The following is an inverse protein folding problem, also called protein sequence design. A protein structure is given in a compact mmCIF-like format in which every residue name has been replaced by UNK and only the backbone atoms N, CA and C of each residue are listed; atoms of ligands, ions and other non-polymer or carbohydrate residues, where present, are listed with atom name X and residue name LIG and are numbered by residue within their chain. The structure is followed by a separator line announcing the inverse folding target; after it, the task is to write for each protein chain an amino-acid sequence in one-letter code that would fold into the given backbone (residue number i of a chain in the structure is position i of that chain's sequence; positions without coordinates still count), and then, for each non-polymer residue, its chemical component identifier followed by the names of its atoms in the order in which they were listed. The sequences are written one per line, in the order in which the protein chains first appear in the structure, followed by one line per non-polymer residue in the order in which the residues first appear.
data_IF_447766118859
#
_entry.id   IF_447766118859
#
_cell.length_a   1.000
_cell.length_b   1.000
_cell.length_c   1.000
_cell.angle_alpha   90.00
_cell.angle_beta   90.00
_cell.angle_gamma   90.00
#
_symmetry.space_group_name_H-M   'P 1'
#
loop_
_entity.id
_entity.type
_entity.pdbx_description
1 polymer ?
#
# COMPACT_ATOMS: atom_id res chain seq x y z
N UNK A 1 -18.48 -26.24 -1.17
CA UNK A 1 -17.57 -25.48 -0.22
C UNK A 1 -16.19 -24.99 -0.88
N UNK A 2 -15.83 -25.05 -2.72
CA UNK A 2 -14.94 -24.70 -2.81
C UNK A 2 -14.57 -23.74 -4.47
N UNK A 3 -16.08 -23.28 -4.25
CA UNK A 3 -15.63 -22.35 -5.40
C UNK A 3 -15.55 -20.86 -5.32
N UNK A 4 -15.81 -19.99 -4.38
CA UNK A 4 -15.65 -18.86 -3.75
C UNK A 4 -13.83 -18.55 -3.54
N UNK A 5 -13.02 -19.81 -2.60
CA UNK A 5 -11.49 -19.92 -2.79
C UNK A 5 -10.89 -19.91 -4.31
N UNK A 6 -11.86 -20.08 -5.38
CA UNK A 6 -10.79 -20.05 -6.83
C UNK A 6 -11.34 -18.51 -7.68
N UNK A 7 -12.51 -17.50 -6.42
CA UNK A 7 -12.23 -16.19 -7.63
C UNK A 7 -11.35 -15.03 -6.99
N UNK A 8 -11.50 -15.60 -5.37
CA UNK A 8 -9.94 -14.54 -5.07
C UNK A 8 -8.87 -14.58 -5.32
N UNK A 9 -8.67 -15.76 -6.68
CA UNK A 9 -6.93 -15.83 -7.34
C UNK A 9 -7.31 -14.52 -8.29
N UNK A 10 -8.37 -13.91 -8.78
CA UNK A 10 -8.38 -12.27 -9.88
C UNK A 10 -8.27 -11.05 -9.26
N UNK A 11 -8.62 -11.20 -8.20
CA UNK A 11 -9.41 -9.55 -7.63
C UNK A 11 -8.16 -8.96 -6.66
N UNK A 12 -7.39 -9.42 -5.84
CA UNK A 12 -5.98 -9.29 -5.50
C UNK A 12 -4.98 -9.07 -6.37
N UNK A 13 -5.00 -9.58 -7.95
CA UNK A 13 -4.24 -9.82 -8.55
C UNK A 13 -4.22 -8.69 -9.72
N UNK A 14 -5.69 -8.13 -9.75
CA UNK A 14 -6.14 -7.13 -10.44
C UNK A 14 -5.77 -5.61 -10.44
N UNK A 15 -6.30 -5.87 -8.99
CA UNK A 15 -6.22 -4.57 -7.75
C UNK A 15 -4.74 -3.60 -7.52
N UNK A 16 -3.74 -5.39 -7.39
CA UNK A 16 -2.61 -4.57 -7.21
C UNK A 16 -1.57 -4.30 -8.67
N UNK A 17 -2.28 -4.92 -9.67
CA UNK A 17 -1.80 -4.77 -10.70
C UNK A 17 -2.26 -3.13 -11.58
N UNK A 18 -3.41 -2.93 -10.83
CA UNK A 18 -3.70 -1.13 -11.37
C UNK A 18 -2.76 -0.15 -10.54
N UNK A 19 -2.68 -0.63 -9.12
CA UNK A 19 -1.26 -0.41 -8.21
C UNK A 19 -0.38 0.13 -8.61
N UNK A 20 0.07 -1.25 -9.46
CA UNK A 20 1.55 -1.28 -9.82
C UNK A 20 1.92 -1.01 -11.68
N UNK A 21 0.98 -0.69 -12.42
CA UNK A 21 1.23 -0.13 -13.86
C UNK A 21 0.58 1.46 -13.65
N UNK A 22 -0.36 1.72 -12.84
CA UNK A 22 -0.69 3.32 -12.38
C UNK A 22 0.70 4.49 -12.48
N UNK A 23 1.11 3.84 -11.50
CA UNK A 23 2.37 4.42 -10.59
C UNK A 23 3.35 4.53 -12.01
N UNK A 24 4.39 3.41 -12.44
CA UNK A 24 5.25 3.99 -13.46
C UNK A 24 4.36 4.30 -14.86
N UNK A 25 3.15 3.95 -15.26
CA UNK A 25 2.83 5.09 -16.35
C UNK A 25 3.16 6.38 -16.01
N UNK A 26 2.67 6.82 -14.72
CA UNK A 26 2.62 8.23 -14.18
C UNK A 26 4.25 9.02 -14.01
N UNK A 27 5.21 7.79 -13.61
CA UNK A 27 6.58 7.78 -13.33
C UNK A 27 6.78 8.33 -14.33
N UNK A 28 6.73 7.51 -15.85
CA UNK A 28 7.14 7.26 -17.24
C UNK A 28 7.19 8.83 -17.90
N UNK A 29 5.57 9.39 -17.03
CA UNK A 29 5.09 10.65 -17.83
C UNK A 29 5.65 11.88 -17.26
N UNK A 30 6.43 11.76 -15.94
CA UNK A 30 6.80 13.24 -15.38
C UNK A 30 8.49 13.13 -15.40
N UNK A 31 9.05 13.23 -16.47
CA UNK A 31 9.43 14.84 -16.74
C UNK A 31 10.92 14.89 -15.97
N UNK A 32 12.16 14.31 -16.55
CA UNK A 32 13.35 15.02 -16.36
C UNK A 32 13.00 16.60 -15.81
N UNK A 33 14.31 16.49 -15.31
CA UNK A 33 14.90 17.70 -14.44
C UNK A 33 14.06 18.49 -13.40
N UNK A 34 13.42 18.55 -11.87
CA UNK A 34 13.84 18.76 -10.38
C UNK A 34 13.66 17.91 -9.19
N UNK A 35 14.19 18.43 -8.55
CA UNK A 35 14.37 18.31 -7.09
C UNK A 35 12.90 18.03 -6.30
N UNK A 36 12.07 18.66 -6.49
CA UNK A 36 10.48 18.89 -6.55
C UNK A 36 9.67 17.77 -6.52
N UNK A 37 9.89 17.52 -8.31
CA UNK A 37 9.00 16.48 -8.44
C UNK A 37 9.03 15.21 -8.36
N UNK A 38 10.65 14.64 -7.81
CA UNK A 38 11.07 13.59 -7.56
C UNK A 38 10.20 13.24 -5.61
N UNK A 39 10.35 14.20 -4.45
CA UNK A 39 10.05 14.14 -3.16
C UNK A 39 8.25 14.09 -3.90
N UNK A 40 7.33 14.71 -4.51
CA UNK A 40 5.95 14.69 -4.18
C UNK A 40 5.61 13.59 -5.21
N UNK A 41 6.51 12.57 -6.15
CA UNK A 41 6.05 11.41 -6.74
C UNK A 41 6.37 10.56 -5.12
N UNK A 42 7.44 10.66 -4.10
CA UNK A 42 7.66 10.08 -3.40
C UNK A 42 6.63 9.71 -2.27
N UNK A 43 5.64 11.24 -2.16
CA UNK A 43 4.85 11.34 -1.23
C UNK A 43 3.39 11.44 -1.75
N UNK A 44 3.15 11.52 -2.54
CA UNK A 44 2.07 10.72 -3.11
C UNK A 44 1.98 9.02 -3.56
N UNK A 45 3.14 7.97 -3.83
CA UNK A 45 3.25 7.00 -3.67
C UNK A 45 3.04 6.58 -2.35
N UNK A 46 3.39 6.74 -0.98
CA UNK A 46 3.24 6.45 -0.48
C UNK A 46 1.94 6.30 0.29
N UNK A 47 1.44 7.57 0.37
CA UNK A 47 -0.20 7.97 0.96
C UNK A 47 -1.00 7.06 0.11
N UNK A 48 -0.72 7.03 -1.39
CA UNK A 48 -1.59 6.07 -2.01
C UNK A 48 -1.57 4.60 -1.79
N UNK A 49 -0.57 4.31 -1.82
CA UNK A 49 -0.34 2.78 -0.94
C UNK A 49 -0.91 2.55 0.22
N UNK A 50 -0.51 3.45 1.28
CA UNK A 50 -1.47 2.99 2.79
C UNK A 50 -2.96 3.25 2.25
N UNK A 51 -3.25 4.61 1.81
CA UNK A 51 -4.99 4.39 1.38
C UNK A 51 -5.54 2.91 0.85
N UNK A 52 -4.90 2.46 -0.14
CA UNK A 52 -5.64 1.71 -0.17
C UNK A 52 -5.27 -0.01 0.12
N UNK A 53 -4.26 0.09 0.87
CA UNK A 53 -4.06 -1.16 1.47
C UNK A 53 -4.43 -1.62 3.23
N UNK A 54 -4.34 0.18 3.72
CA UNK A 54 -4.97 -0.03 4.95
C UNK A 54 -5.92 0.60 5.34
N UNK A 55 -6.35 1.68 4.79
CA UNK A 55 -7.50 2.68 4.93
C UNK A 55 -8.89 1.79 4.17
N UNK A 56 -9.07 1.18 2.80
CA UNK A 56 -9.61 0.45 2.62
C UNK A 56 -10.34 -0.85 2.61
N UNK A 57 -11.60 -1.17 3.09
CA UNK A 57 -11.81 -2.41 3.89
C UNK A 57 -12.69 -3.24 2.85
N UNK A 58 -13.49 -4.15 2.79
CA UNK A 58 -14.16 -4.99 1.88
C UNK A 58 -13.64 -5.50 0.81
N UNK A 59 -14.51 -5.82 -0.21
CA UNK A 59 -14.60 -6.16 -1.55
C UNK A 59 -15.13 -5.24 -2.66
N UNK A 60 -15.33 -5.43 -3.97
CA UNK A 60 -16.06 -4.46 -4.68
C UNK A 60 -17.13 -5.74 -5.06
N UNK A 61 -16.82 -7.02 -4.98
CA UNK A 61 -17.77 -7.81 -5.24
C UNK A 61 -19.00 -8.60 -3.89
N UNK A 62 -20.17 -8.08 -4.56
CA UNK A 62 -21.63 -8.91 -4.21
C UNK A 62 -21.16 -10.11 -3.41
N UNK A 63 -20.44 -11.26 -3.98
CA UNK A 63 -20.54 -12.67 -3.67
C UNK A 63 -20.02 -13.07 -2.67
N UNK A 64 -19.56 -12.09 -1.57
CA UNK A 64 -18.19 -12.34 -0.46
C UNK A 64 -19.13 -12.27 0.94
N UNK A 65 -20.63 -12.16 0.45
CA UNK A 65 -21.26 -12.25 1.90
C UNK A 65 -21.32 -11.54 2.88
N UNK A 66 -20.13 -10.46 2.65
CA UNK A 66 -19.94 -9.43 3.94
C UNK A 66 -18.84 -10.06 4.68
N UNK A 67 -18.25 -10.88 4.33
CA UNK A 67 -16.91 -11.65 5.56
C UNK A 67 -16.00 -10.62 5.21
N UNK A 68 -15.56 -10.00 4.38
CA UNK A 68 -14.46 -8.72 4.37
C UNK A 68 -14.72 -7.56 4.71
N UNK A 69 -15.87 -7.41 4.90
CA UNK A 69 -16.21 -5.65 5.46
C UNK A 69 -15.57 -5.66 6.22
N UNK A 70 -15.11 -5.67 7.65
CA UNK A 70 -14.45 -5.52 8.48
C UNK A 70 -12.81 -5.43 8.73
N UNK A 71 -12.56 -5.70 7.09
CA UNK A 71 -10.74 -6.53 7.11
C UNK A 71 -10.30 -5.35 5.58
N UNK A 72 -9.04 -4.77 6.15
CA UNK A 72 -8.36 -4.09 5.13
C UNK A 72 -7.83 -5.05 4.16
N UNK A 73 -7.64 -4.11 2.94
CA UNK A 73 -6.86 -5.00 0.99
C UNK A 73 -5.52 -5.72 1.71
N UNK A 74 -4.97 -4.98 2.68
CA UNK A 74 -3.68 -5.62 3.86
C UNK A 74 -4.23 -6.66 4.48
N UNK A 75 -5.18 -6.81 4.83
CA UNK A 75 -5.91 -8.07 6.09
C UNK A 75 -5.99 -9.49 4.89
N UNK A 76 -6.92 -8.94 3.65
CA UNK A 76 -7.11 -9.85 3.25
C UNK A 76 -6.39 -10.37 2.10
N UNK A 77 -5.26 -9.98 1.86
CA UNK A 77 -3.77 -10.49 0.57
C UNK A 77 -3.31 -12.11 1.59
N UNK A 78 -3.21 -12.73 0.71
CA UNK A 78 -2.55 -14.25 0.99
C UNK A 78 -3.72 -15.07 2.01
N UNK A 79 -4.83 -14.66 2.29
CA UNK A 79 -5.79 -15.22 2.71
C UNK A 79 -5.58 -15.10 4.39
N UNK A 80 -5.00 -13.98 4.66
CA UNK A 80 -4.83 -13.18 5.74
C UNK A 80 -3.17 -13.95 6.34
N UNK A 81 -2.68 -14.73 5.84
CA UNK A 81 -1.27 -14.78 6.42
C UNK A 81 0.01 -13.55 6.03
N UNK A 82 0.21 -14.02 7.65
CA UNK A 82 1.72 -12.87 7.61
C UNK A 82 2.77 -13.31 6.94
N UNK A 83 3.95 -12.28 6.86
CA UNK A 83 5.09 -13.05 6.08
C UNK A 83 5.41 -13.59 5.32
N UNK A 84 4.75 -13.69 3.82
CA UNK A 84 4.44 -14.63 2.59
C UNK A 84 5.42 -13.36 1.82
N UNK A 85 5.69 -14.58 0.87
CA UNK A 85 6.74 -13.57 -0.12
C UNK A 85 5.87 -12.34 -0.40
N UNK A 86 4.90 -12.19 -1.07
CA UNK A 86 4.38 -10.99 -1.66
C UNK A 86 4.40 -10.30 -0.60
N UNK A 87 3.57 -10.33 0.61
CA UNK A 87 3.60 -9.06 1.75
C UNK A 87 5.26 -8.78 1.79
N UNK A 88 6.20 -9.26 1.81
CA UNK A 88 7.74 -8.67 1.89
C UNK A 88 7.56 -8.32 0.78
N UNK A 89 7.59 -8.52 -0.39
CA UNK A 89 7.55 -7.72 -1.79
C UNK A 89 6.81 -6.43 -1.58
N UNK A 90 5.43 -6.24 -1.55
CA UNK A 90 4.35 -5.55 -1.78
C UNK A 90 5.03 -4.31 -0.19
N UNK A 91 6.11 -4.46 1.00
CA UNK A 91 6.54 -3.94 2.05
C UNK A 91 7.59 -3.48 1.73
N UNK A 92 8.56 -3.83 0.35
CA UNK A 92 9.55 -3.37 0.23
C UNK A 92 9.67 -2.17 -0.69
N UNK A 93 8.80 -2.91 -1.80
CA UNK A 93 8.77 -1.61 -2.91
C UNK A 93 8.54 -0.06 -2.93
N UNK A 94 7.33 0.31 -1.22
CA UNK A 94 7.65 1.39 -1.53
C UNK A 94 9.11 2.32 -0.43
N UNK A 95 9.63 1.26 0.37
CA UNK A 95 10.77 1.40 0.93
C UNK A 95 12.28 1.65 0.16
N UNK A 96 11.77 1.27 -1.09
CA UNK A 96 13.20 1.04 -2.13
C UNK A 96 12.86 2.43 -2.89
N UNK A 97 11.68 2.70 -3.09
CA UNK A 97 11.25 4.23 -3.76
C UNK A 97 11.63 5.47 -3.09
N UNK A 98 11.32 5.31 -1.83
CA UNK A 98 11.67 6.22 -0.55
C UNK A 98 13.67 6.42 -0.85
N UNK A 99 13.98 5.57 -0.97
CA UNK A 99 15.08 5.46 -0.93
C UNK A 99 15.92 5.85 -1.78
N UNK A 100 15.50 5.98 -3.47
CA UNK A 100 15.83 6.27 -4.82
C UNK A 100 15.42 7.99 -4.34
N UNK A 101 14.17 8.14 -3.94
CA UNK A 101 14.03 9.89 -3.54
C UNK A 101 14.96 10.42 -2.91
N UNK A 102 14.77 9.77 -1.82
CA UNK A 102 16.25 10.78 -0.80
C UNK A 102 17.71 10.92 -1.05
N UNK A 103 17.75 9.65 -1.88
CA UNK A 103 19.52 9.97 -2.69
C UNK A 103 19.40 10.44 -3.96
N UNK A 104 18.59 10.86 -4.56
CA UNK A 104 18.27 11.81 -5.93
C UNK A 104 18.22 13.20 -5.43
N UNK A 105 17.42 13.43 -4.08
CA UNK A 105 17.26 14.77 -3.62
C UNK A 105 18.71 15.33 -3.15
N UNK A 106 19.17 14.37 -2.67
CA UNK A 106 20.69 14.93 -1.83
C UNK A 106 20.52 14.97 -0.34
N UNK A 107 19.39 14.93 0.17
CA UNK A 107 18.60 14.33 1.23
C UNK A 107 18.33 16.07 1.76
N UNK A 108 17.74 16.85 1.00
CA UNK A 108 17.46 18.32 0.99
C UNK A 108 16.22 17.98 2.01
N UNK A 109 16.33 18.82 3.19
CA UNK A 109 15.30 19.06 4.02
C UNK A 109 14.26 20.31 3.66
N UNK A 110 13.07 20.38 4.09
CA UNK A 110 12.09 19.62 4.63
C UNK A 110 11.35 18.59 4.27
N UNK A 111 11.23 18.52 2.28
CA UNK A 111 11.08 17.12 2.57
C UNK A 111 11.63 15.92 2.52
N UNK A 112 12.67 15.62 2.80
CA UNK A 112 12.83 14.59 3.42
C UNK A 112 12.40 13.89 4.93
N UNK A 113 12.12 15.00 6.04
CA UNK A 113 11.49 14.53 6.61
C UNK A 113 9.83 13.88 6.31
N UNK A 114 9.22 14.55 5.84
CA UNK A 114 7.78 14.34 5.73
C UNK A 114 7.60 13.10 4.83
N UNK A 115 8.76 12.51 3.68
CA UNK A 115 8.68 11.44 3.34
C UNK A 115 9.46 10.61 4.14
N UNK A 116 10.02 10.20 5.34
CA UNK A 116 10.46 9.84 6.08
C UNK A 116 9.70 9.45 7.00
N UNK A 117 8.92 10.51 7.73
CA UNK A 117 7.56 9.98 8.57
C UNK A 117 6.35 8.95 8.07
N UNK A 118 6.06 9.42 6.56
CA UNK A 118 5.59 8.74 5.79
C UNK A 118 5.93 7.66 5.73
N UNK A 119 7.05 7.02 5.20
CA UNK A 119 7.82 5.50 5.19
C UNK A 119 7.84 5.17 6.54
N UNK A 120 7.61 5.62 7.53
CA UNK A 120 7.88 5.00 8.65
C UNK A 120 6.27 4.65 9.20
N UNK A 121 5.41 5.44 8.68
CA UNK A 121 3.75 5.42 9.21
C UNK A 121 3.75 3.53 8.39
N UNK A 122 3.68 3.90 6.82
CA UNK A 122 3.79 2.83 5.98
C UNK A 122 4.37 1.49 6.37
N UNK A 123 5.54 1.32 6.83
CA UNK A 123 6.32 0.18 7.33
C UNK A 123 5.59 0.05 8.50
N UNK A 124 5.33 0.30 9.37
CA UNK A 124 4.67 0.06 10.68
C UNK A 124 3.34 -0.32 10.52
N UNK A 125 2.37 -0.24 9.65
CA UNK A 125 1.05 -0.32 9.41
C UNK A 125 1.16 -2.16 8.68
N UNK A 126 2.13 -2.18 7.94
CA UNK A 126 2.53 -3.70 7.55
C UNK A 126 3.08 -4.72 8.02
N UNK A 127 3.69 -4.71 9.23
CA UNK A 127 4.25 -5.17 10.40
C UNK A 127 2.73 -6.13 11.06
N UNK A 128 3.30 -7.64 11.52
CA UNK A 128 2.28 -8.49 11.23
C UNK A 128 1.29 -8.19 12.64
N UNK A 129 2.40 -7.46 14.10
CA UNK A 129 1.65 -7.19 15.28
C UNK A 129 0.65 -6.36 15.14
N UNK A 130 0.42 -5.62 13.78
CA UNK A 130 -0.89 -4.82 13.50
C UNK A 130 -1.90 -5.16 12.71
N UNK A 131 -1.97 -6.59 12.48
CA UNK A 131 -2.97 -7.20 12.45
C UNK A 131 -4.16 -7.27 12.60
N UNK A 132 -5.39 -6.75 12.17
CA UNK A 132 -6.79 -6.48 13.19
C UNK A 132 -6.55 -5.49 13.79
N UNK A 133 -5.25 -4.64 14.06
CA UNK A 133 -5.12 -3.55 15.16
C UNK A 133 -5.68 -2.43 14.63
N UNK A 134 -6.59 -1.65 14.79
CA UNK A 134 -7.28 -0.11 14.62
C UNK A 134 -6.52 0.79 15.81
N UNK A 135 -5.70 1.04 15.38
CA UNK A 135 -5.16 2.17 16.67
C UNK A 135 -6.27 3.73 16.76
N UNK A 136 -6.51 3.68 18.25
CA UNK A 136 -7.77 4.69 18.61
C UNK A 136 -8.65 4.34 18.51
N UNK A 137 -9.27 3.43 17.85
CA UNK A 137 -10.78 2.30 16.98
C UNK A 137 -11.07 3.60 15.95
N UNK A 138 -10.20 4.05 15.00
CA UNK A 138 -10.42 4.85 14.11
C UNK A 138 -10.70 3.71 13.01
N UNK A 139 -11.86 3.93 12.65
CA UNK A 139 -12.29 2.66 10.94
C UNK A 139 -12.55 1.56 11.78
N UNK A 140 -12.92 1.39 12.91
CA UNK A 140 -13.36 0.24 13.90
C UNK A 140 -14.93 -0.06 13.22
N UNK A 141 -15.42 -1.26 12.83
CA UNK A 141 -16.46 -1.29 12.32
C UNK A 141 -17.37 -1.59 13.79
N UNK A 142 -19.27 -0.79 13.75
CA UNK A 142 -19.64 -0.78 14.84
C UNK A 142 -20.62 -2.51 14.92
#
# INVERSE_FOLDING_TARGET
MAFCCKHLKGLSYWFILLLCEFMPFTVRLSCFTSLYCMNLLCSCSLQVTYHFFHWKKGTPFADDQGIYNALTWWEQIDNGKQLTRNRKFLTVVPVVLYLIASHTTDYQHPMLFLNTLAAIVLVVAKFPNMHKVRIFGINADK
#
